data_IF_223578708490
#
_entry.id   IF_223578708490
#
_cell.length_a   1.000
_cell.length_b   1.000
_cell.length_c   1.000
_cell.angle_alpha   90.00
_cell.angle_beta   90.00
_cell.angle_gamma   90.00
#
_symmetry.space_group_name_H-M   'P 1'
#
loop_
_entity.id
_entity.type
_entity.pdbx_description
1 polymer ?
#
# COMPACT_ATOMS: atom_id res chain seq x y z
N UNK A 1 9.51 8.87 -2.53
CA UNK A 1 10.38 9.63 -3.61
C UNK A 1 10.45 11.32 -3.17
N UNK A 2 11.58 11.49 -3.20
CA UNK A 2 11.64 13.19 -3.00
C UNK A 2 11.26 13.98 -4.09
N UNK A 3 10.57 14.61 -3.86
CA UNK A 3 9.51 15.39 -5.21
C UNK A 3 11.00 16.53 -5.04
N UNK A 4 11.95 16.23 -5.96
CA UNK A 4 13.02 17.37 -6.41
C UNK A 4 12.43 18.32 -8.00
N UNK A 5 12.78 19.01 -7.45
CA UNK A 5 12.73 20.11 -8.89
C UNK A 5 13.50 21.12 -9.42
N UNK A 6 13.96 20.74 -10.55
CA UNK A 6 15.37 21.04 -11.11
C UNK A 6 15.23 23.06 -11.48
N UNK A 7 16.17 23.77 -10.82
CA UNK A 7 15.68 25.29 -10.43
C UNK A 7 16.80 25.96 -11.06
N UNK A 8 17.13 27.32 -10.87
CA UNK A 8 17.78 27.99 -11.38
C UNK A 8 17.65 29.40 -11.16
N UNK A 9 18.70 30.25 -10.23
CA UNK A 9 18.79 31.05 -9.61
C UNK A 9 19.25 32.49 -10.29
N UNK A 10 18.82 32.73 -11.86
CA UNK A 10 19.22 33.26 -12.61
C UNK A 10 19.60 34.60 -12.08
N UNK A 11 18.59 35.31 -11.56
CA UNK A 11 18.69 36.54 -11.17
C UNK A 11 19.63 37.20 -10.25
N UNK A 12 20.04 36.62 -8.96
CA UNK A 12 21.08 36.51 -8.20
C UNK A 12 22.45 35.86 -8.28
N UNK A 13 22.58 34.74 -9.29
CA UNK A 13 23.41 34.19 -9.09
C UNK A 13 24.69 35.04 -10.06
N UNK A 14 25.77 35.13 -9.95
CA UNK A 14 26.89 36.23 -10.97
C UNK A 14 27.96 35.04 -11.02
N UNK A 15 28.10 34.90 -12.89
CA UNK A 15 28.58 34.46 -13.57
C UNK A 15 28.12 33.26 -14.39
N UNK A 16 28.49 31.96 -14.31
CA UNK A 16 28.29 30.78 -14.95
C UNK A 16 27.07 30.55 -14.12
N UNK A 17 25.97 30.33 -15.18
CA UNK A 17 24.56 29.61 -14.02
C UNK A 17 24.59 28.19 -13.68
N UNK A 18 24.00 28.09 -13.01
CA UNK A 18 24.30 26.26 -12.47
C UNK A 18 22.84 25.64 -12.06
N UNK A 19 22.78 24.58 -12.41
CA UNK A 19 21.21 24.00 -12.19
C UNK A 19 21.40 23.57 -11.27
N UNK A 20 20.30 23.76 -10.27
CA UNK A 20 20.19 23.97 -9.06
C UNK A 20 18.77 22.15 -8.72
N UNK A 21 19.15 20.98 -7.93
CA UNK A 21 17.74 20.73 -7.36
C UNK A 21 17.38 21.08 -6.34
N UNK A 22 15.88 21.43 -5.98
CA UNK A 22 14.95 21.97 -4.95
C UNK A 22 14.21 21.34 -4.31
N UNK A 23 14.41 21.20 -3.26
CA UNK A 23 13.39 19.82 -2.81
C UNK A 23 13.26 20.17 -1.17
N UNK A 24 11.92 19.24 -0.62
CA UNK A 24 11.41 19.23 1.01
C UNK A 24 12.18 17.62 1.49
N UNK A 25 12.76 17.76 2.47
CA UNK A 25 13.32 16.83 3.15
C UNK A 25 12.22 16.39 3.61
N UNK A 26 11.82 14.31 3.65
CA UNK A 26 10.87 13.71 4.60
C UNK A 26 11.38 14.06 6.12
N UNK A 27 10.41 14.67 6.55
CA UNK A 27 9.89 14.54 7.55
C UNK A 27 10.56 16.09 8.73
N UNK A 28 10.97 17.49 7.28
CA UNK A 28 10.81 17.99 8.01
C UNK A 28 9.74 18.90 8.37
N UNK A 29 9.30 19.37 10.17
CA UNK A 29 7.90 19.45 10.66
C UNK A 29 7.60 21.08 10.16
N UNK A 30 8.65 21.82 9.38
CA UNK A 30 8.05 23.07 9.18
C UNK A 30 8.05 23.05 7.69
N UNK A 31 8.69 22.08 6.73
CA UNK A 31 8.01 22.31 5.28
C UNK A 31 9.20 23.01 4.34
N UNK A 32 10.58 23.23 5.15
CA UNK A 32 11.29 24.08 4.36
C UNK A 32 12.01 23.30 3.44
N UNK A 33 12.46 24.82 2.04
CA UNK A 33 13.28 23.97 0.74
C UNK A 33 14.92 24.08 1.33
N UNK A 34 14.74 22.71 0.58
CA UNK A 34 16.54 22.50 0.79
C UNK A 34 17.01 22.48 -0.87
N UNK A 35 18.57 22.64 -0.98
CA UNK A 35 18.68 23.01 -2.53
C UNK A 35 20.03 22.64 -1.98
N UNK A 36 21.05 21.66 -3.55
CA UNK A 36 21.94 21.15 -3.85
C UNK A 36 22.28 21.42 -5.56
N UNK A 37 23.68 21.42 -5.83
CA UNK A 37 23.76 21.75 -7.15
C UNK A 37 23.55 20.58 -7.94
N UNK A 38 23.01 20.49 -9.37
CA UNK A 38 22.79 19.85 -10.24
C UNK A 38 23.88 19.51 -10.83
N UNK A 39 24.67 19.81 -11.48
CA UNK A 39 25.88 19.97 -11.78
C UNK A 39 26.80 18.60 -12.28
N UNK A 40 27.29 17.90 -13.35
CA UNK A 40 27.97 17.14 -13.43
C UNK A 40 29.79 17.55 -13.57
N UNK A 41 30.20 17.27 -13.02
CA UNK A 41 32.08 18.17 -13.04
C UNK A 41 32.67 16.54 -13.17
N UNK A 42 33.49 16.78 -14.82
CA UNK A 42 34.69 15.85 -15.20
C UNK A 42 35.80 15.69 -14.13
N UNK A 43 37.03 14.86 -13.97
CA UNK A 43 37.57 14.89 -12.99
C UNK A 43 39.11 15.07 -14.44
N UNK A 44 40.32 15.04 -13.92
CA UNK A 44 41.46 15.13 -15.12
C UNK A 44 41.21 13.31 -15.19
N UNK A 45 41.36 12.73 -14.67
CA UNK A 45 41.42 10.89 -14.80
C UNK A 45 39.75 10.62 -15.72
N UNK A 46 39.12 11.53 -16.08
CA UNK A 46 38.01 11.35 -17.24
C UNK A 46 36.39 10.71 -16.15
N UNK A 47 36.82 10.70 -15.10
CA UNK A 47 35.70 10.12 -14.06
C UNK A 47 34.45 11.17 -14.14
N UNK A 48 33.30 11.48 -14.08
CA UNK A 48 32.16 11.87 -14.44
C UNK A 48 31.83 12.04 -12.68
N UNK A 49 31.56 13.12 -12.11
CA UNK A 49 31.10 13.23 -10.71
C UNK A 49 29.72 14.45 -10.91
N UNK A 50 28.85 14.08 -9.56
CA UNK A 50 28.30 15.28 -9.19
C UNK A 50 29.00 16.11 -8.34
N UNK A 51 28.48 17.23 -8.28
CA UNK A 51 29.01 18.40 -7.60
C UNK A 51 29.20 17.99 -6.38
N UNK A 52 30.32 18.08 -5.38
CA UNK A 52 30.51 18.04 -4.27
C UNK A 52 29.09 19.55 -3.17
N UNK A 53 28.81 19.91 -3.61
CA UNK A 53 28.38 20.43 -2.84
C UNK A 53 27.02 20.27 -1.63
N UNK A 54 27.35 20.72 -0.58
CA UNK A 54 26.39 19.98 0.56
C UNK A 54 25.45 21.28 0.02
N UNK A 55 23.97 20.02 0.54
CA UNK A 55 22.55 20.94 0.68
C UNK A 55 22.62 21.71 1.49
N UNK A 56 22.00 22.91 0.76
CA UNK A 56 22.09 23.27 2.24
C UNK A 56 20.56 24.49 1.99
N UNK A 57 20.01 25.30 3.15
CA UNK A 57 18.69 25.35 3.07
C UNK A 57 18.62 26.67 2.10
N UNK A 58 17.54 26.97 1.19
CA UNK A 58 16.93 27.43 0.41
C UNK A 58 17.41 29.15 0.65
N UNK A 59 17.19 29.91 1.47
CA UNK A 59 17.31 30.88 1.91
C UNK A 59 18.16 31.44 2.76
N UNK A 60 19.03 30.79 3.01
CA UNK A 60 20.66 30.86 3.41
C UNK A 60 21.09 30.85 2.22
N UNK A 61 20.87 29.63 0.90
CA UNK A 61 21.52 30.18 -0.23
C UNK A 61 21.68 30.79 -0.65
N UNK A 62 20.34 31.59 -0.89
CA UNK A 62 20.07 32.78 -1.59
C UNK A 62 20.89 34.25 -1.52
N UNK A 63 20.79 34.06 0.17
CA UNK A 63 21.81 35.12 0.49
C UNK A 63 23.19 34.96 0.42
N UNK A 64 24.14 33.27 0.59
CA UNK A 64 25.31 33.50 -0.02
C UNK A 64 25.33 33.61 -1.63
N UNK A 65 24.71 33.20 -2.14
CA UNK A 65 24.91 33.22 -4.07
C UNK A 65 25.52 34.73 -4.04
N UNK A 66 24.55 35.88 -3.36
CA UNK A 66 24.26 37.29 -3.76
C UNK A 66 25.21 37.82 -3.75
N UNK A 67 26.79 37.35 -2.81
CA UNK A 67 28.45 37.57 -2.56
C UNK A 67 29.05 36.91 -2.63
N UNK A 68 28.50 35.31 -2.85
CA UNK A 68 29.92 34.96 -3.77
C UNK A 68 29.28 33.49 -4.36
N UNK A 69 30.10 33.14 -5.49
CA UNK A 69 29.80 32.41 -6.26
C UNK A 69 30.41 30.86 -5.98
N UNK A 70 29.39 30.62 -6.56
CA UNK A 70 29.46 28.37 -7.13
C UNK A 70 30.27 28.11 -7.45
N UNK A 71 31.15 27.66 -7.32
CA UNK A 71 32.07 26.47 -8.17
C UNK A 71 32.21 25.22 -7.66
N UNK A 72 31.48 24.47 -8.99
CA UNK A 72 31.75 22.91 -9.09
C UNK A 72 32.82 22.25 -8.27
N UNK A 73 33.16 21.38 -7.43
CA UNK A 73 33.85 20.31 -7.26
C UNK A 73 33.60 18.78 -7.31
N UNK A 74 34.37 17.80 -8.08
CA UNK A 74 34.42 16.60 -7.90
C UNK A 74 33.84 16.20 -6.46
N UNK A 75 32.42 15.72 -6.57
CA UNK A 75 32.07 15.04 -5.27
C UNK A 75 31.88 13.81 -5.79
N UNK A 76 30.71 12.66 -5.12
CA UNK A 76 30.60 11.46 -5.52
C UNK A 76 30.31 11.04 -7.12
N UNK A 77 30.79 9.83 -7.44
CA UNK A 77 30.95 9.51 -8.59
C UNK A 77 29.36 9.34 -9.31
N UNK A 78 29.36 10.36 -10.32
CA UNK A 78 28.19 10.41 -10.98
C UNK A 78 27.59 8.64 -11.84
N UNK A 79 26.63 8.05 -11.55
CA UNK A 79 26.62 6.89 -12.12
C UNK A 79 26.69 6.90 -14.03
N UNK A 80 27.75 6.24 -14.43
CA UNK A 80 27.67 6.66 -16.18
C UNK A 80 27.21 5.72 -16.11
N UNK A 81 26.71 4.65 -15.91
CA UNK A 81 26.06 3.27 -16.35
C UNK A 81 24.72 4.25 -17.49
N UNK A 82 24.97 3.79 -18.85
CA UNK A 82 24.48 4.03 -20.28
C UNK A 82 24.16 2.27 -19.53
N UNK A 83 22.32 2.25 -20.48
CA UNK A 83 21.47 1.13 -20.81
C UNK A 83 23.08 0.22 -21.62
N UNK A 84 23.77 1.00 -22.79
CA UNK A 84 24.33 -0.48 -22.68
C UNK A 84 25.94 -0.82 -21.94
N UNK A 85 25.90 0.17 -21.05
CA UNK A 85 27.02 -0.49 -19.33
C UNK A 85 26.39 -1.56 -18.80
N UNK A 86 24.73 -1.22 -18.67
CA UNK A 86 23.86 -1.99 -17.73
C UNK A 86 24.34 -3.69 -18.49
N UNK A 87 24.28 -3.62 -19.58
CA UNK A 87 24.32 -4.78 -20.71
C UNK A 87 25.93 -5.45 -21.12
N UNK A 88 26.96 -4.91 -20.68
CA UNK A 88 27.97 -4.60 -21.16
C UNK A 88 29.11 -5.33 -19.82
N UNK A 89 28.16 -4.50 -18.49
CA UNK A 89 29.04 -5.01 -17.21
C UNK A 89 28.51 -6.25 -16.09
N UNK A 90 27.87 -7.15 -17.04
CA UNK A 90 27.11 -8.62 -16.98
C UNK A 90 29.19 -8.85 -16.95
N UNK A 91 29.83 -9.63 -15.83
CA UNK A 91 30.79 -10.12 -15.84
C UNK A 91 30.85 -11.28 -16.79
N UNK A 92 31.65 -11.85 -17.33
CA UNK A 92 31.86 -13.15 -18.61
C UNK A 92 31.75 -14.32 -17.72
N UNK A 93 30.88 -14.67 -16.28
CA UNK A 93 30.23 -15.77 -16.18
C UNK A 93 29.12 -15.57 -16.12
N UNK A 94 28.38 -16.28 -17.22
CA UNK A 94 27.32 -16.90 -17.53
C UNK A 94 26.29 -15.87 -18.05
N UNK A 95 25.88 -15.75 -19.23
CA UNK A 95 24.51 -15.08 -19.75
C UNK A 95 23.90 -16.39 -19.01
N UNK A 96 23.04 -16.61 -18.17
CA UNK A 96 21.89 -17.35 -17.38
C UNK A 96 21.01 -16.90 -19.11
N UNK A 97 20.53 -18.01 -20.05
CA UNK A 97 19.48 -17.78 -21.14
C UNK A 97 18.13 -17.17 -20.44
N UNK A 98 17.70 -16.07 -20.56
CA UNK A 98 16.28 -15.96 -20.38
C UNK A 98 15.24 -17.02 -21.08
N UNK A 99 14.85 -17.93 -19.80
CA UNK A 99 13.57 -18.90 -20.60
C UNK A 99 12.74 -18.46 -20.74
N UNK A 100 12.15 -18.95 -21.85
CA UNK A 100 10.06 -19.31 -21.88
C UNK A 100 9.59 -19.04 -20.37
N UNK A 101 9.97 -19.78 -19.33
CA UNK A 101 9.74 -19.48 -18.31
C UNK A 101 9.68 -18.55 -17.30
N UNK A 102 10.63 -17.49 -17.56
CA UNK A 102 10.83 -15.94 -17.18
C UNK A 102 10.15 -15.06 -18.06
N UNK A 103 9.72 -15.88 -19.25
CA UNK A 103 8.78 -14.68 -19.54
C UNK A 103 7.32 -14.71 -18.98
N UNK A 104 6.90 -16.26 -18.39
CA UNK A 104 5.67 -16.42 -18.17
C UNK A 104 5.92 -16.18 -16.61
N UNK A 105 6.79 -15.60 -16.10
CA UNK A 105 7.07 -15.35 -14.62
C UNK A 105 6.91 -13.48 -14.44
N UNK A 106 7.00 -12.77 -15.53
CA UNK A 106 7.48 -11.62 -15.64
C UNK A 106 5.69 -11.41 -15.89
N UNK A 107 5.01 -12.16 -16.80
CA UNK A 107 4.00 -12.27 -17.80
C UNK A 107 2.47 -12.16 -15.65
N UNK A 108 2.57 -13.15 -15.47
CA UNK A 108 2.11 -13.22 -13.99
C UNK A 108 2.55 -12.41 -13.20
N UNK A 109 3.73 -11.37 -12.66
CA UNK A 109 3.88 -11.18 -11.72
C UNK A 109 3.04 -9.28 -12.06
N UNK A 110 3.19 -8.93 -13.39
CA UNK A 110 2.53 -8.04 -14.18
C UNK A 110 1.16 -7.76 -13.98
N UNK A 111 0.53 -8.63 -14.30
CA UNK A 111 -0.73 -9.46 -14.21
C UNK A 111 -1.33 -9.25 -12.98
N UNK A 112 -0.78 -9.74 -12.23
CA UNK A 112 -0.74 -9.56 -10.64
C UNK A 112 -0.62 -7.75 -10.40
N UNK A 113 0.41 -7.42 -10.59
CA UNK A 113 0.47 -5.80 -9.91
C UNK A 113 -0.36 -5.04 -10.43
N UNK A 114 -0.80 -5.22 -11.75
CA UNK A 114 -1.70 -4.17 -12.44
C UNK A 114 -3.44 -4.77 -12.25
N UNK A 115 -3.27 -5.78 -11.67
CA UNK A 115 -4.85 -6.13 -11.11
C UNK A 115 -5.74 -6.51 -12.52
N UNK A 116 -4.68 -7.09 -13.29
CA UNK A 116 -5.46 -7.16 -15.06
C UNK A 116 -6.31 -8.35 -14.76
N UNK A 117 -7.32 -8.52 -16.28
CA UNK A 117 -7.42 -9.84 -16.06
C UNK A 117 -6.70 -11.48 -16.73
N UNK A 118 -6.65 -12.21 -16.17
CA UNK A 118 -5.99 -13.38 -16.32
C UNK A 118 -5.99 -13.92 -18.30
N UNK A 119 -7.10 -13.19 -18.37
CA UNK A 119 -7.29 -13.48 -20.20
C UNK A 119 -7.20 -12.82 -20.95
N UNK A 120 -6.15 -11.26 -20.42
CA UNK A 120 -5.51 -10.46 -21.57
C UNK A 120 -4.28 -11.16 -21.87
N UNK A 121 -3.68 -11.98 -21.12
CA UNK A 121 -2.32 -12.28 -21.86
C UNK A 121 -1.98 -13.09 -22.49
N UNK A 122 -2.95 -14.44 -22.33
CA UNK A 122 -3.65 -15.18 -22.78
C UNK A 122 -4.22 -15.28 -24.41
N UNK A 123 -4.56 -13.58 -24.76
CA UNK A 123 -5.44 -13.34 -25.41
C UNK A 123 -5.00 -13.76 -27.01
N UNK A 124 -5.27 -14.02 -28.31
CA UNK A 124 -5.07 -14.07 -29.47
C UNK A 124 -4.03 -12.78 -29.92
N UNK A 125 -4.61 -11.62 -29.14
CA UNK A 125 -4.54 -10.19 -29.96
C UNK A 125 -3.10 -10.17 -29.02
N UNK A 126 -3.03 -10.19 -27.45
CA UNK A 126 -1.66 -9.95 -26.76
C UNK A 126 -0.91 -11.39 -27.56
N UNK A 127 -0.83 -12.65 -27.77
CA UNK A 127 -0.06 -12.95 -28.96
C UNK A 127 0.64 -12.62 -30.10
N UNK A 128 -0.26 -11.91 -30.71
CA UNK A 128 0.14 -11.27 -31.95
C UNK A 128 0.72 -9.97 -31.77
N UNK A 129 0.36 -9.27 -30.71
CA UNK A 129 1.65 -8.20 -30.31
C UNK A 129 3.16 -8.59 -30.14
N UNK A 130 2.82 -9.76 -29.38
CA UNK A 130 4.25 -10.26 -28.58
C UNK A 130 5.23 -11.05 -29.98
N UNK A 131 4.77 -11.75 -31.18
CA UNK A 131 5.23 -12.03 -32.10
C UNK A 131 5.54 -10.78 -32.79
N UNK A 132 4.94 -9.81 -33.15
CA UNK A 132 4.92 -8.62 -33.83
C UNK A 132 6.28 -7.87 -33.38
N UNK A 133 6.06 -7.82 -32.23
CA UNK A 133 7.49 -7.25 -31.44
C UNK A 133 8.86 -8.01 -32.05
N UNK A 134 8.81 -9.22 -31.71
CA UNK A 134 10.11 -10.21 -31.64
C UNK A 134 10.13 -9.84 -33.46
N UNK A 135 9.36 -9.72 -34.23
CA UNK A 135 9.27 -10.24 -35.92
C UNK A 135 10.08 -8.14 -36.27
N UNK A 136 9.58 -7.41 -35.69
CA UNK A 136 10.49 -6.11 -35.46
C UNK A 136 11.96 -6.13 -35.15
N UNK A 137 12.00 -7.11 -33.99
CA UNK A 137 13.67 -6.80 -33.55
C UNK A 137 14.12 -7.64 -34.61
N UNK A 138 13.58 -8.80 -35.22
CA UNK A 138 14.78 -9.47 -35.63
C UNK A 138 15.05 -9.01 -36.83
N UNK A 139 13.80 -8.16 -38.21
CA UNK A 139 14.24 -7.51 -39.05
C UNK A 139 15.16 -6.66 -39.01
N UNK A 140 15.33 -5.72 -37.79
CA UNK A 140 15.93 -4.51 -37.34
C UNK A 140 17.32 -5.26 -37.42
N UNK A 141 17.37 -6.80 -36.84
CA UNK A 141 18.84 -7.36 -36.68
C UNK A 141 19.32 -7.37 -38.49
N UNK A 142 18.42 -8.07 -38.90
CA UNK A 142 18.78 -8.47 -40.29
C UNK A 142 19.51 -6.92 -41.32
N UNK A 143 18.78 -6.21 -40.97
CA UNK A 143 19.27 -4.95 -41.63
C UNK A 143 20.35 -4.37 -41.19
N UNK A 144 20.93 -4.67 -39.92
CA UNK A 144 22.08 -4.24 -39.44
C UNK A 144 23.42 -4.64 -39.79
N UNK A 145 22.55 -6.08 -39.91
CA UNK A 145 24.24 -6.85 -39.54
C UNK A 145 24.22 -7.80 -41.36
N UNK A 146 24.93 -7.24 -42.00
CA UNK A 146 25.12 -7.95 -43.99
C UNK A 146 25.45 -9.26 -43.47
N UNK A 147 25.96 -10.01 -42.65
CA UNK A 147 26.12 -11.25 -43.05
C UNK A 147 24.48 -12.36 -42.68
N UNK A 148 24.21 -11.69 -41.93
CA UNK A 148 22.62 -11.81 -42.27
C UNK A 148 21.59 -11.98 -43.46
N UNK A 149 22.07 -11.27 -44.34
CA UNK A 149 21.21 -10.75 -45.40
C UNK A 149 21.07 -11.49 -46.76
N UNK A 150 22.34 -12.61 -46.74
CA UNK A 150 21.91 -13.71 -47.59
C UNK A 150 21.47 -15.05 -46.55
N UNK A 151 20.94 -15.45 -45.35
CA UNK A 151 20.26 -16.24 -44.59
C UNK A 151 18.57 -15.77 -44.96
N UNK A 152 18.21 -16.91 -45.67
CA UNK A 152 16.82 -16.62 -45.86
C UNK A 152 15.63 -17.23 -44.80
N UNK A 153 15.95 -15.81 -44.11
CA UNK A 153 15.06 -15.89 -42.38
C UNK A 153 13.51 -15.63 -42.78
N UNK A 154 12.92 -16.59 -42.40
CA UNK A 154 11.39 -16.70 -42.29
C UNK A 154 10.76 -16.13 -40.70
N UNK A 155 10.54 -14.93 -40.80
CA UNK A 155 10.48 -13.95 -39.60
C UNK A 155 9.70 -14.10 -38.36
N UNK A 156 8.45 -14.47 -39.05
CA UNK A 156 6.70 -15.14 -39.03
C UNK A 156 7.17 -16.56 -37.94
N UNK A 157 7.95 -17.33 -39.03
CA UNK A 157 8.23 -18.71 -38.32
C UNK A 157 8.82 -18.66 -36.87
N UNK A 158 10.02 -18.09 -37.03
CA UNK A 158 10.79 -17.91 -36.15
C UNK A 158 10.02 -17.16 -34.92
N UNK A 159 9.64 -16.00 -34.93
CA UNK A 159 8.89 -15.40 -33.82
C UNK A 159 7.86 -16.54 -32.68
N UNK A 160 7.22 -17.54 -33.94
CA UNK A 160 6.48 -18.85 -33.75
C UNK A 160 6.95 -19.69 -33.26
N UNK A 161 7.88 -20.16 -33.38
CA UNK A 161 9.01 -20.69 -32.79
C UNK A 161 9.72 -20.22 -31.03
N UNK A 162 10.13 -18.79 -31.09
CA UNK A 162 10.89 -18.04 -30.41
C UNK A 162 9.42 -18.31 -29.26
N UNK A 163 8.23 -17.36 -29.64
CA UNK A 163 7.18 -17.75 -28.19
C UNK A 163 6.17 -18.24 -28.59
N UNK A 164 5.83 -19.14 -27.63
CA UNK A 164 4.39 -20.16 -27.32
C UNK A 164 3.54 -19.16 -26.65
N UNK A 165 2.30 -19.01 -26.71
CA UNK A 165 1.06 -18.18 -26.21
C UNK A 165 1.30 -19.29 -24.83
N UNK A 166 1.28 -18.46 -23.77
CA UNK A 166 0.75 -19.09 -22.19
C UNK A 166 -0.70 -19.30 -22.11
N UNK A 167 -1.43 -20.78 -21.93
CA UNK A 167 -2.79 -20.61 -21.39
C UNK A 167 -3.43 -19.64 -20.24
N UNK A 168 -4.57 -19.16 -19.90
CA UNK A 168 -5.15 -18.84 -19.02
C UNK A 168 -4.44 -19.48 -18.00
N UNK A 169 -4.84 -21.00 -17.46
CA UNK A 169 -5.18 -21.69 -16.56
C UNK A 169 -3.10 -22.07 -15.94
N UNK A 170 -2.03 -22.06 -17.06
CA UNK A 170 -1.01 -22.10 -16.45
C UNK A 170 -0.62 -20.69 -15.78
N UNK A 171 -1.24 -19.56 -16.67
CA UNK A 171 -0.80 -18.43 -16.32
C UNK A 171 -1.40 -17.96 -14.39
N UNK A 172 -2.31 -18.75 -14.77
CA UNK A 172 -2.67 -18.74 -13.11
C UNK A 172 -2.16 -19.32 -12.38
N UNK A 173 -2.05 -20.47 -12.29
CA UNK A 173 -0.81 -21.55 -11.37
C UNK A 173 0.59 -21.11 -11.26
N UNK A 174 1.16 -19.97 -12.62
CA UNK A 174 2.16 -19.99 -12.39
C UNK A 174 1.87 -18.29 -11.32
N UNK A 175 1.40 -17.70 -11.63
CA UNK A 175 0.85 -16.26 -10.68
C UNK A 175 0.51 -16.88 -8.98
N UNK A 176 -0.06 -18.15 -8.92
CA UNK A 176 -0.61 -18.67 -7.46
C UNK A 176 0.91 -18.98 -7.13
N UNK A 177 1.83 -19.75 -7.89
CA UNK A 177 3.49 -20.22 -7.36
C UNK A 177 4.31 -19.12 -6.97
N UNK A 178 3.82 -18.39 -7.89
CA UNK A 178 4.92 -16.70 -7.64
C UNK A 178 3.72 -15.78 -5.88
N UNK A 179 2.82 -15.80 -6.37
CA UNK A 179 2.06 -15.29 -4.67
C UNK A 179 2.75 -16.31 -3.24
N UNK A 180 2.74 -17.42 -3.65
CA UNK A 180 3.03 -18.25 -2.34
C UNK A 180 4.55 -18.22 -2.23
N UNK A 181 5.58 -18.18 -3.10
CA UNK A 181 6.56 -17.69 -2.78
C UNK A 181 7.29 -16.59 -1.86
N UNK A 182 6.07 -15.53 -2.54
CA UNK A 182 6.23 -13.86 -1.63
C UNK A 182 5.82 -14.08 -0.45
N UNK A 183 4.80 -14.91 -0.18
CA UNK A 183 3.60 -14.94 1.13
C UNK A 183 4.75 -15.56 2.29
N UNK A 184 5.52 -16.59 1.72
CA UNK A 184 6.46 -17.53 2.50
C UNK A 184 7.63 -16.37 3.05
N UNK A 185 8.18 -15.93 1.88
CA UNK A 185 9.14 -15.19 2.23
C UNK A 185 8.56 -14.29 3.55
N UNK A 186 7.58 -13.76 3.02
CA UNK A 186 6.88 -12.43 3.92
C UNK A 186 7.13 -13.10 5.53
N UNK A 187 6.05 -14.60 5.96
CA UNK A 187 6.12 -14.84 6.77
C UNK A 187 7.52 -15.04 7.13
N UNK A 188 8.59 -15.72 6.69
CA UNK A 188 9.83 -15.88 7.82
C UNK A 188 10.43 -14.87 7.94
N UNK A 189 10.05 -13.91 7.72
CA UNK A 189 10.41 -12.21 8.37
C UNK A 189 9.36 -12.12 9.68
N UNK A 190 8.59 -12.56 9.61
CA UNK A 190 8.37 -12.68 10.89
C UNK A 190 8.35 -13.60 12.02
N UNK A 191 9.07 -15.16 11.25
CA UNK A 191 9.84 -15.91 11.87
C UNK A 191 10.88 -15.54 12.79
N UNK A 192 11.68 -15.17 12.35
CA UNK A 192 12.45 -14.52 12.83
C UNK A 192 12.52 -13.32 14.38
N UNK A 193 11.46 -13.22 14.46
CA UNK A 193 11.14 -12.31 15.65
C UNK A 193 11.17 -13.04 16.84
N UNK A 194 11.27 -11.91 17.95
CA UNK A 194 10.92 -12.47 19.51
C UNK A 194 9.44 -12.98 19.70
N UNK A 195 8.94 -11.85 18.88
CA UNK A 195 7.45 -11.92 19.47
C UNK A 195 6.87 -11.38 17.84
N UNK A 196 5.55 -11.49 17.65
CA UNK A 196 4.64 -11.34 17.25
C UNK A 196 3.04 -10.68 17.56
N UNK A 197 2.48 -9.48 16.79
CA UNK A 197 1.21 -9.64 17.47
C UNK A 197 0.15 -9.67 16.16
N UNK A 198 -1.19 -10.58 16.36
CA UNK A 198 -1.93 -10.94 15.37
C UNK A 198 -2.94 -10.23 15.61
N UNK A 199 -3.19 -9.49 14.68
CA UNK A 199 -4.78 -8.52 14.34
C UNK A 199 -5.28 -9.33 13.72
N UNK A 200 -6.67 -9.41 14.47
CA UNK A 200 -7.63 -10.41 13.84
C UNK A 200 -9.16 -9.84 13.99
N UNK A 201 -9.51 -9.66 12.30
CA UNK A 201 -10.80 -8.77 11.95
C UNK A 201 -11.60 -9.48 11.37
N UNK A 202 -13.07 -9.23 11.78
CA UNK A 202 -14.16 -10.04 11.24
C UNK A 202 -14.73 -9.39 9.92
N UNK A 203 -14.65 -10.39 8.98
CA UNK A 203 -15.09 -9.85 8.03
C UNK A 203 -16.68 -10.53 6.79
N UNK A 204 -17.29 -9.83 6.42
CA UNK A 204 -18.74 -11.03 6.09
C UNK A 204 -18.19 -10.60 4.58
N UNK A 205 -18.34 -11.30 4.02
CA UNK A 205 -17.95 -11.15 2.12
C UNK A 205 -18.99 -12.25 1.43
N UNK A 206 -19.97 -11.63 0.56
CA UNK A 206 -20.70 -12.56 -0.01
C UNK A 206 -21.20 -13.81 0.89
N UNK A 207 -21.91 -13.71 1.41
CA UNK A 207 -22.59 -14.42 2.40
C UNK A 207 -21.56 -15.33 3.47
N UNK A 208 -20.47 -15.25 3.40
CA UNK A 208 -18.81 -15.80 4.00
C UNK A 208 -18.79 -14.96 4.92
N UNK A 209 -19.05 -15.77 6.46
CA UNK A 209 -18.13 -14.95 7.27
C UNK A 209 -16.65 -15.09 7.39
N UNK A 210 -15.64 -14.57 7.92
CA UNK A 210 -14.26 -14.61 7.67
C UNK A 210 -13.80 -14.23 8.69
N UNK A 211 -12.60 -14.72 9.23
CA UNK A 211 -11.41 -14.52 10.07
C UNK A 211 -10.62 -13.73 9.58
N UNK A 212 -10.33 -12.68 9.19
CA UNK A 212 -8.84 -12.33 8.44
C UNK A 212 -7.73 -12.26 9.80
N UNK A 213 -6.27 -12.81 9.71
CA UNK A 213 -5.28 -12.70 10.21
C UNK A 213 -4.05 -11.38 9.74
N UNK A 214 -3.75 -10.58 10.64
CA UNK A 214 -2.61 -10.25 9.72
C UNK A 214 -1.26 -10.23 10.97
N UNK A 215 -0.19 -10.43 10.63
CA UNK A 215 0.79 -10.02 11.39
C UNK A 215 1.80 -8.74 11.30
N UNK A 216 1.70 -8.62 12.97
CA UNK A 216 2.24 -7.64 12.84
C UNK A 216 3.26 -6.78 14.09
N UNK A 217 3.81 -6.41 13.98
CA UNK A 217 4.85 -6.06 15.01
C UNK A 217 5.38 -4.67 14.92
N UNK A 218 4.69 -3.75 16.14
CA UNK A 218 4.96 -1.93 15.99
C UNK A 218 6.34 -2.26 16.53
N UNK A 219 6.92 -2.43 17.35
CA UNK A 219 8.28 -2.26 18.13
C UNK A 219 9.51 -2.18 16.87
N UNK A 220 9.26 -3.24 15.86
CA UNK A 220 10.11 -3.11 14.69
C UNK A 220 9.93 -2.75 13.42
N UNK A 221 8.72 -2.05 13.78
CA UNK A 221 8.42 -1.06 12.45
C UNK A 221 7.33 -2.34 11.06
N UNK A 222 7.47 -3.54 11.59
CA UNK A 222 7.31 -4.32 10.64
C UNK A 222 5.65 -3.90 9.82
N UNK A 223 5.54 -3.72 8.30
CA UNK A 223 4.47 -3.41 7.87
C UNK A 223 3.27 -4.37 7.99
N UNK A 224 2.00 -4.57 8.25
CA UNK A 224 0.88 -4.74 8.47
C UNK A 224 1.21 -6.50 7.45
N UNK A 225 0.60 -7.64 7.77
CA UNK A 225 1.05 -8.74 6.14
C UNK A 225 -0.21 -9.82 6.59
N UNK A 226 -1.58 -9.19 5.96
CA UNK A 226 -2.27 -10.28 5.55
C UNK A 226 -1.80 -11.62 5.19
N UNK A 227 -2.39 -12.51 6.80
CA UNK A 227 -1.18 -14.04 6.49
C UNK A 227 -2.18 -15.13 6.43
N UNK A 228 -3.68 -15.06 7.17
CA UNK A 228 -4.79 -16.19 6.60
C UNK A 228 -6.16 -15.33 6.86
N UNK A 229 -6.86 -16.27 5.81
CA UNK A 229 -8.71 -15.92 5.97
C UNK A 229 -9.28 -17.73 7.06
N UNK A 230 -9.84 -17.48 7.67
CA UNK A 230 -10.57 -18.51 7.77
C UNK A 230 -11.72 -18.39 7.88
N UNK A 231 -12.69 -19.17 7.02
CA UNK A 231 -14.18 -18.88 7.04
C UNK A 231 -14.48 -19.78 8.18
N UNK A 232 -15.50 -19.25 8.86
CA UNK A 232 -16.60 -19.29 10.33
C UNK A 232 -17.53 -20.15 9.73
N UNK A 233 -17.60 -21.16 10.34
CA UNK A 233 -19.04 -21.61 10.64
C UNK A 233 -19.91 -21.30 11.54
N UNK A 234 -19.78 -20.08 12.38
CA UNK A 234 -20.84 -19.21 12.96
C UNK A 234 -20.70 -18.14 13.50
N UNK A 235 -20.73 -17.45 14.34
CA UNK A 235 -20.47 -16.50 15.41
C UNK A 235 -20.56 -16.79 16.76
N UNK A 236 -20.69 -17.92 17.45
CA UNK A 236 -20.76 -19.04 18.64
C UNK A 236 -18.97 -18.79 19.08
N UNK A 237 -19.16 -19.22 20.33
CA UNK A 237 -17.46 -18.61 21.22
C UNK A 237 -16.63 -20.03 20.40
N UNK A 238 -17.86 -20.95 20.32
CA UNK A 238 -17.24 -22.33 20.11
C UNK A 238 -16.95 -22.04 18.17
N UNK A 239 -17.98 -22.09 17.84
CA UNK A 239 -17.35 -21.28 16.16
C UNK A 239 -16.20 -20.33 15.99
N UNK A 240 -15.71 -19.74 17.18
CA UNK A 240 -14.89 -18.52 17.42
C UNK A 240 -13.23 -19.54 17.78
N UNK A 241 -13.76 -20.45 19.04
CA UNK A 241 -12.11 -21.05 19.03
C UNK A 241 -11.88 -22.10 17.86
N UNK A 242 -12.46 -22.77 17.03
CA UNK A 242 -12.38 -23.43 16.05
C UNK A 242 -11.77 -22.53 14.86
N UNK A 243 -12.18 -21.63 14.64
CA UNK A 243 -11.41 -20.55 13.69
C UNK A 243 -10.54 -19.88 14.00
N UNK A 244 -9.93 -19.30 15.74
CA UNK A 244 -9.08 -18.65 15.63
C UNK A 244 -7.38 -20.03 15.84
N UNK A 245 -7.89 -21.28 16.48
CA UNK A 245 -6.87 -22.35 16.75
C UNK A 245 -6.75 -22.68 15.12
N UNK A 246 -7.65 -22.66 13.87
CA UNK A 246 -6.92 -23.29 12.93
C UNK A 246 -6.02 -21.69 12.42
N UNK A 247 -6.18 -20.65 12.11
CA UNK A 247 -5.69 -19.86 12.13
C UNK A 247 -3.82 -19.77 12.96
N UNK A 248 -4.46 -19.73 14.11
CA UNK A 248 -2.75 -19.69 14.64
C UNK A 248 -2.11 -21.02 14.32
N UNK A 249 -3.05 -22.04 14.48
CA UNK A 249 -2.22 -23.65 13.79
C UNK A 249 -1.43 -23.34 11.89
N UNK A 250 -1.80 -22.48 11.64
CA UNK A 250 -1.15 -22.16 9.95
C UNK A 250 -0.31 -21.51 10.21
N UNK A 251 -0.19 -19.92 11.50
CA UNK A 251 0.74 -19.46 11.47
C UNK A 251 1.75 -20.13 12.60
N UNK A 252 1.49 -20.92 13.01
CA UNK A 252 3.14 -21.82 14.22
C UNK A 252 3.39 -22.80 13.19
N UNK A 253 2.92 -23.15 12.05
CA UNK A 253 3.58 -24.22 11.27
C UNK A 253 4.50 -23.52 9.97
N UNK A 254 4.56 -22.00 10.55
CA UNK A 254 5.63 -21.52 10.28
C UNK A 254 6.83 -20.86 11.20
N UNK A 255 6.83 -21.16 12.11
CA UNK A 255 7.45 -20.93 13.13
C UNK A 255 7.55 -19.90 13.95
N UNK A 256 6.56 -19.12 13.33
CA UNK A 256 5.81 -17.39 13.73
C UNK A 256 5.62 -17.78 15.57
N UNK A 257 6.00 -16.74 15.96
CA UNK A 257 5.72 -16.91 17.54
C UNK A 257 4.88 -15.30 18.18
N UNK A 258 3.80 -16.06 17.71
CA UNK A 258 2.65 -15.30 18.91
C UNK A 258 2.93 -14.65 19.95
N UNK A 259 2.61 -13.98 20.41
CA UNK A 259 2.62 -13.32 21.36
C UNK A 259 1.55 -12.30 21.93
N UNK A 260 0.55 -11.70 21.36
CA UNK A 260 -0.03 -11.06 21.47
C UNK A 260 -1.18 -11.04 20.49
N UNK A 261 -3.04 -10.68 20.61
CA UNK A 261 -3.67 -10.76 19.29
C UNK A 261 -4.35 -9.09 19.95
N UNK A 262 -4.84 -8.69 19.05
CA UNK A 262 -5.80 -7.77 18.86
C UNK A 262 -6.88 -7.87 18.20
N UNK A 263 -8.08 -7.45 19.05
CA UNK A 263 -9.17 -8.48 18.38
C UNK A 263 -10.44 -7.27 18.33
N UNK A 264 -11.52 -7.15 18.01
CA UNK A 264 -12.45 -6.43 18.02
C UNK A 264 -13.10 -6.56 19.79
N UNK A 265 -12.89 -7.80 20.15
CA UNK A 265 -13.34 -8.16 21.86
C UNK A 265 -14.69 -8.05 21.82
N UNK A 266 -15.90 -8.71 20.63
CA UNK A 266 -16.92 -9.14 20.77
C UNK A 266 -16.97 -9.89 21.78
N UNK A 267 -18.17 -10.64 22.59
CA UNK A 267 -18.60 -11.33 23.83
C UNK A 267 -18.31 -12.65 23.43
N UNK A 268 -18.78 -12.87 22.26
CA UNK A 268 -18.05 -14.53 21.89
C UNK A 268 -16.46 -15.01 21.25
N UNK A 269 -15.90 -14.19 20.61
CA UNK A 269 -14.84 -13.66 20.50
C UNK A 269 -13.64 -13.75 22.03
N UNK A 270 -14.27 -12.94 22.99
CA UNK A 270 -13.60 -12.85 24.27
C UNK A 270 -13.67 -13.99 25.04
N UNK A 271 -14.58 -14.58 25.02
CA UNK A 271 -14.69 -15.72 25.66
C UNK A 271 -13.45 -16.51 25.86
N UNK A 272 -13.45 -16.61 24.35
CA UNK A 272 -11.95 -17.37 23.93
C UNK A 272 -10.54 -17.24 24.64
N UNK A 273 -10.50 -15.97 25.18
CA UNK A 273 -9.37 -15.65 25.81
C UNK A 273 -9.56 -15.71 27.21
N UNK A 274 -10.74 -15.93 28.47
CA UNK A 274 -11.28 -15.96 29.17
C UNK A 274 -10.80 -16.76 29.94
N UNK A 275 -10.36 -16.70 31.47
CA UNK A 275 -10.07 -17.66 32.20
C UNK A 275 -11.31 -18.57 32.79
N UNK A 276 -12.21 -18.38 32.80
CA UNK A 276 -13.57 -18.39 33.17
C UNK A 276 -14.63 -19.29 32.13
N UNK A 277 -13.78 -19.54 30.94
CA UNK A 277 -14.01 -20.75 29.98
C UNK A 277 -13.45 -21.68 30.10
N UNK A 278 -13.89 -23.08 30.04
CA UNK A 278 -12.87 -24.15 30.28
C UNK A 278 -12.14 -24.20 29.12
N UNK A 279 -12.63 -24.32 27.57
CA UNK A 279 -12.44 -24.22 26.13
C UNK A 279 -11.27 -22.86 25.66
N UNK A 280 -11.06 -21.77 26.76
CA UNK A 280 -10.66 -20.94 26.23
C UNK A 280 -8.65 -21.41 26.19
N UNK A 281 -8.10 -20.13 25.55
CA UNK A 281 -7.06 -21.01 25.03
C UNK A 281 -6.06 -20.53 26.50
N UNK A 282 -6.62 -19.49 27.44
CA UNK A 282 -6.44 -19.78 28.87
C UNK A 282 -5.80 -20.64 29.59
N UNK A 283 -6.76 -21.69 29.31
CA UNK A 283 -6.97 -23.00 29.84
C UNK A 283 -6.46 -24.00 29.03
N UNK A 284 -5.70 -23.26 27.79
CA UNK A 284 -5.57 -24.30 26.96
C UNK A 284 -3.39 -25.28 27.67
N UNK A 285 -3.63 -26.55 27.26
CA UNK A 285 -2.25 -27.53 27.76
C UNK A 285 -1.13 -26.65 26.94
N UNK A 286 -1.46 -26.05 25.80
CA UNK A 286 -0.19 -25.69 24.54
C UNK A 286 0.02 -24.01 25.21
N UNK A 287 1.31 -24.43 25.52
CA UNK A 287 2.34 -23.24 25.84
C UNK A 287 1.80 -21.95 24.86
N UNK A 288 2.22 -22.06 23.57
CA UNK A 288 1.43 -21.24 22.52
C UNK A 288 0.24 -20.85 22.28
N UNK A 289 -0.51 -21.43 23.18
CA UNK A 289 -2.06 -20.36 23.22
C UNK A 289 -2.27 -19.86 24.20
N UNK A 290 -1.57 -20.46 25.51
CA UNK A 290 -2.31 -19.97 27.19
C UNK A 290 -1.46 -18.51 26.93
N UNK A 291 -0.43 -18.11 26.75
CA UNK A 291 0.61 -16.82 26.43
C UNK A 291 0.18 -16.23 25.83
N UNK A 292 -0.73 -16.58 25.17
CA UNK A 292 -0.76 -15.02 24.03
C UNK A 292 -2.02 -14.23 24.96
N UNK A 293 -1.48 -12.93 24.81
CA UNK A 293 -2.07 -11.73 25.63
C UNK A 293 -3.38 -11.14 24.51
N UNK A 294 -4.10 -11.10 25.22
CA UNK A 294 -5.44 -10.60 24.86
C UNK A 294 -5.75 -8.98 24.77
N UNK A 295 -5.09 -8.16 23.72
CA UNK A 295 -5.15 -6.64 23.23
C UNK A 295 -6.59 -6.39 22.80
N UNK A 296 -7.59 -5.17 23.15
CA UNK A 296 -8.84 -4.99 22.92
C UNK A 296 -8.53 -4.12 22.08
N UNK A 297 -8.83 -4.14 21.34
CA UNK A 297 -8.73 -3.23 19.50
C UNK A 297 -9.54 -1.86 19.96
N UNK A 298 -8.62 -0.55 19.62
CA UNK A 298 -8.20 0.61 20.29
C UNK A 298 -9.26 0.81 19.44
N UNK A 299 -9.49 0.98 18.30
CA UNK A 299 -10.62 1.41 17.47
C UNK A 299 -12.29 1.54 18.33
N UNK A 300 -12.54 -0.20 18.31
CA UNK A 300 -13.44 -0.79 18.77
C UNK A 300 -13.39 0.23 20.61
N UNK A 301 -12.76 0.45 21.20
CA UNK A 301 -12.98 0.93 22.36
C UNK A 301 -13.74 2.74 22.09
N UNK A 302 -12.74 3.17 21.47
CA UNK A 302 -13.11 5.21 21.05
C UNK A 302 -14.53 4.80 20.49
N UNK A 303 -14.70 3.85 19.65
CA UNK A 303 -16.47 4.19 19.09
C UNK A 303 -17.44 3.07 20.35
N UNK A 304 -16.91 2.41 20.67
CA UNK A 304 -17.95 2.07 22.23
C UNK A 304 -18.33 3.42 22.73
N UNK A 305 -17.27 3.79 23.37
CA UNK A 305 -17.15 4.70 24.36
C UNK A 305 -17.86 6.07 23.43
N UNK A 306 -16.95 6.55 22.71
CA UNK A 306 -18.38 7.65 21.84
C UNK A 306 -20.17 6.96 21.89
N UNK A 307 -20.42 5.85 21.59
CA UNK A 307 -21.48 5.17 21.72
C UNK A 307 -22.25 5.81 22.73
N UNK A 308 -21.48 5.04 23.82
CA UNK A 308 -21.65 5.04 25.21
C UNK A 308 -21.93 6.60 25.55
N UNK A 309 -21.27 7.45 25.38
CA UNK A 309 -21.57 8.85 26.07
C UNK A 309 -22.73 9.49 25.24
N UNK A 310 -23.20 9.24 23.69
CA UNK A 310 -24.59 9.56 23.01
C UNK A 310 -25.81 8.83 24.14
N UNK A 311 -25.37 8.05 24.37
CA UNK A 311 -27.04 7.45 25.88
C UNK A 311 -26.53 8.20 26.84
N UNK A 312 -25.25 8.96 27.47
CA UNK A 312 -25.23 9.40 28.81
C UNK A 312 -25.10 10.82 29.21
N UNK A 313 -25.22 11.50 27.56
CA UNK A 313 -25.00 12.89 28.07
C UNK A 313 -26.21 13.51 26.86
N UNK A 314 -27.84 14.02 27.53
CA UNK A 314 -28.42 14.39 26.52
C UNK A 314 -28.19 15.31 25.49
N UNK A 315 -27.23 16.37 25.40
CA UNK A 315 -27.01 17.20 24.22
C UNK A 315 -26.46 16.69 23.19
N UNK A 316 -25.55 16.18 23.63
CA UNK A 316 -24.85 15.16 22.47
C UNK A 316 -25.55 14.18 22.10
N UNK A 317 -26.46 13.38 22.72
CA UNK A 317 -27.21 12.84 22.61
C UNK A 317 -28.28 12.89 21.35
N UNK A 318 -28.90 14.28 21.45
CA UNK A 318 -29.68 15.33 20.69
C UNK A 318 -29.06 15.38 19.32
N UNK A 319 -28.05 15.97 19.22
CA UNK A 319 -27.40 16.34 18.17
C UNK A 319 -26.77 14.93 16.94
N UNK A 320 -26.66 13.79 17.67
CA UNK A 320 -26.64 12.69 17.35
C UNK A 320 -27.71 12.29 16.59
N UNK A 321 -28.86 12.22 17.37
CA UNK A 321 -29.96 11.86 16.85
C UNK A 321 -30.36 12.80 15.52
N UNK A 322 -30.16 14.06 15.95
CA UNK A 322 -30.56 15.05 14.61
C UNK A 322 -29.78 14.66 13.44
N UNK A 323 -28.65 14.63 13.30
CA UNK A 323 -27.93 13.59 11.82
C UNK A 323 -28.04 12.90 11.46
N UNK A 324 -28.75 11.55 12.35
CA UNK A 324 -29.12 10.61 12.09
C UNK A 324 -30.57 10.65 11.11
N UNK A 325 -31.46 11.45 11.63
CA UNK A 325 -33.00 11.87 10.53
C UNK A 325 -32.73 12.91 9.55
N UNK A 326 -31.57 13.53 9.67
CA UNK A 326 -31.32 14.03 8.20
C UNK A 326 -30.61 13.07 7.71
N UNK A 327 -29.80 12.52 7.46
CA UNK A 327 -29.04 11.28 6.86
C UNK A 327 -30.21 10.41 6.34
N UNK A 328 -31.24 10.01 7.10
CA UNK A 328 -32.52 9.28 6.23
C UNK A 328 -33.28 9.83 5.48
N UNK A 329 -33.53 11.26 5.63
CA UNK A 329 -33.80 12.13 4.83
C UNK A 329 -33.24 12.47 3.65
N UNK A 330 -32.26 12.68 3.67
CA UNK A 330 -31.35 13.23 2.30
C UNK A 330 -31.14 11.86 1.46
N UNK A 331 -31.05 10.59 2.08
CA UNK A 331 -31.48 9.64 1.37
C UNK A 331 -32.78 9.26 0.52
N UNK A 332 -33.58 9.55 0.94
CA UNK A 332 -35.36 9.81 0.16
C UNK A 332 -35.01 11.01 -0.58
N UNK A 333 -34.59 12.31 -0.91
CA UNK A 333 -34.34 12.91 -1.59
C UNK A 333 -33.08 13.10 -2.45
N UNK A 334 -32.50 11.97 -2.78
CA UNK A 334 -30.89 11.90 -3.42
C UNK A 334 -31.22 12.64 -4.60
N UNK A 335 -31.68 12.80 -5.86
CA UNK A 335 -32.29 13.32 -6.91
C UNK A 335 -31.96 15.00 -6.86
N UNK A 336 -32.58 15.54 -5.77
CA UNK A 336 -33.05 16.88 -5.73
C UNK A 336 -31.50 17.56 -5.04
N UNK A 337 -30.86 16.57 -4.04
CA UNK A 337 -29.87 16.87 -3.69
C UNK A 337 -28.64 16.81 -4.18
N UNK A 338 -28.77 15.64 -5.35
CA UNK A 338 -27.99 15.73 -6.59
C UNK A 338 -26.63 15.05 -5.64
N UNK A 339 -26.67 14.08 -4.77
CA UNK A 339 -25.41 13.19 -3.54
C UNK A 339 -26.32 12.24 -2.68
N UNK A 340 -25.52 11.25 -2.59
CA UNK A 340 -26.19 9.65 -1.73
C UNK A 340 -25.42 10.37 -0.86
N UNK A 341 -26.65 10.45 0.55
CA UNK A 341 -25.80 10.88 1.96
C UNK A 341 -25.28 9.47 2.65
N UNK A 342 -24.31 9.29 3.30
CA UNK A 342 -23.55 8.08 4.05
C UNK A 342 -25.07 7.47 4.83
N UNK A 343 -25.52 6.39 5.34
CA UNK A 343 -26.49 5.69 6.11
C UNK A 343 -25.55 5.58 7.36
N UNK A 344 -26.41 5.59 8.25
CA UNK A 344 -25.95 5.18 9.75
C UNK A 344 -25.51 3.82 9.50
N UNK A 345 -24.16 3.62 10.21
CA UNK A 345 -24.24 2.00 10.35
C UNK A 345 -23.73 2.22 12.04
N UNK A 346 -24.23 1.15 12.91
CA UNK A 346 -24.16 1.12 14.40
C UNK A 346 -22.58 0.39 14.45
N UNK A 347 -22.20 -0.05 13.59
CA UNK A 347 -21.40 -1.44 13.39
C UNK A 347 -19.61 -0.65 12.84
N UNK A 348 -19.90 0.20 12.18
CA UNK A 348 -18.83 0.97 11.73
C UNK A 348 -18.13 2.33 12.08
N UNK A 349 -17.18 1.93 12.46
CA UNK A 349 -16.15 2.92 13.45
C UNK A 349 -16.65 4.83 13.11
N UNK A 350 -17.37 5.70 13.64
CA UNK A 350 -17.21 7.12 13.68
C UNK A 350 -17.52 7.74 12.25
N UNK A 351 -18.30 6.71 11.58
CA UNK A 351 -19.45 6.74 10.54
C UNK A 351 -20.14 7.82 10.57
N UNK A 352 -20.62 9.05 11.35
CA UNK A 352 -21.10 10.02 11.76
C UNK A 352 -20.50 11.14 11.25
N UNK A 353 -18.72 10.85 11.26
CA UNK A 353 -18.46 11.99 10.98
C UNK A 353 -18.29 12.27 9.34
N UNK A 354 -18.37 11.10 8.87
CA UNK A 354 -18.89 11.45 7.10
C UNK A 354 -20.35 12.21 6.90
N UNK A 355 -21.40 11.65 8.04
CA UNK A 355 -22.68 12.39 7.70
C UNK A 355 -22.41 13.42 8.31
N UNK A 356 -22.11 14.03 9.01
CA UNK A 356 -21.71 15.29 9.46
C UNK A 356 -21.08 16.19 8.18
N UNK A 357 -20.01 15.65 8.06
CA UNK A 357 -19.25 16.52 6.58
C UNK A 357 -20.48 16.62 5.30
N UNK A 358 -21.51 15.51 5.20
CA UNK A 358 -21.89 15.34 3.96
C UNK A 358 -23.09 16.79 4.29
N UNK A 359 -23.85 16.76 5.44
CA UNK A 359 -24.71 17.85 6.13
C UNK A 359 -24.75 19.34 5.75
N UNK A 360 -22.88 19.12 6.06
CA UNK A 360 -22.17 20.52 5.78
C UNK A 360 -22.12 20.99 4.60
N UNK A 361 -21.26 19.85 3.65
CA UNK A 361 -21.40 20.27 2.10
C UNK A 361 -22.83 20.55 1.75
N UNK A 362 -23.73 20.10 1.54
CA UNK A 362 -25.02 20.21 1.19
C UNK A 362 -26.00 20.91 2.03
N UNK A 363 -25.80 21.88 2.82
CA UNK A 363 -26.48 22.23 4.13
C UNK A 363 -27.82 23.59 3.46
N UNK A 364 -27.60 24.17 1.96
CA UNK A 364 -28.57 25.10 1.12
C UNK A 364 -29.75 23.65 0.92
N UNK A 365 -29.14 22.84 0.22
CA UNK A 365 -30.32 21.78 -0.11
C UNK A 365 -31.21 21.34 0.73
N UNK A 366 -30.75 20.89 2.11
CA UNK A 366 -31.02 19.91 3.03
C UNK A 366 -32.03 21.02 3.15
N UNK A 367 -31.58 22.26 3.50
CA UNK A 367 -32.60 23.21 4.50
C UNK A 367 -33.66 23.41 3.88
N UNK A 368 -34.06 22.73 2.72
CA UNK A 368 -35.97 23.10 2.00
C UNK A 368 -36.47 22.09 2.70
N UNK A 369 -35.87 21.17 3.88
CA UNK A 369 -36.09 19.59 3.94
C UNK A 369 -36.77 20.38 5.60
N UNK A 370 -35.96 20.10 6.29
CA UNK A 370 -35.49 20.26 7.28
C UNK A 370 -34.65 21.61 7.82
N UNK A 371 -34.92 21.60 9.27
CA UNK A 371 -33.93 22.45 9.86
C UNK A 371 -32.93 22.23 10.42
N UNK A 372 -31.79 22.71 10.20
CA UNK A 372 -30.47 22.51 10.33
C UNK A 372 -29.84 23.20 11.45
N UNK A 373 -29.02 22.34 12.55
CA UNK A 373 -28.52 23.29 13.54
C UNK A 373 -26.89 22.88 12.86
N UNK A 374 -26.90 23.99 12.24
CA UNK A 374 -25.46 23.67 11.57
C UNK A 374 -24.35 24.02 12.32
N UNK A 375 -24.32 24.69 13.91
CA UNK A 375 -23.27 24.72 14.73
C UNK A 375 -22.94 24.05 15.45
N UNK A 376 -23.97 23.08 16.16
CA UNK A 376 -24.04 21.93 16.89
C UNK A 376 -23.41 20.97 15.50
N UNK A 377 -23.64 20.79 14.33
CA UNK A 377 -23.13 19.61 13.43
C UNK A 377 -21.97 20.08 13.43
N UNK A 378 -21.09 21.19 13.29
CA UNK A 378 -19.59 21.61 13.04
C UNK A 378 -19.01 21.02 14.05
N UNK A 379 -19.76 21.20 15.53
CA UNK A 379 -18.98 21.38 16.67
C UNK A 379 -18.86 19.79 16.58
N UNK A 380 -19.76 19.00 16.54
CA UNK A 380 -19.77 17.59 16.41
C UNK A 380 -18.85 16.68 15.76
N UNK A 381 -18.90 17.65 14.59
CA UNK A 381 -17.75 17.26 12.91
C UNK A 381 -16.38 17.58 13.71
N UNK A 382 -16.53 18.07 14.02
CA UNK A 382 -14.87 18.79 14.87
C UNK A 382 -14.39 17.97 16.22
N UNK A 383 -15.17 17.29 16.76
CA UNK A 383 -15.03 16.61 17.79
C UNK A 383 -14.52 14.94 17.30
N UNK A 384 -15.34 14.89 16.28
CA UNK A 384 -15.21 13.24 15.41
C UNK A 384 -13.98 13.49 14.16
N UNK A 385 -13.54 14.77 13.62
CA UNK A 385 -12.17 14.43 13.22
C UNK A 385 -11.29 14.31 14.35
N UNK A 386 -10.89 14.49 15.90
CA UNK A 386 -10.44 14.08 16.70
C UNK A 386 -10.06 12.05 16.91
N UNK A 387 -11.27 12.09 16.69
CA UNK A 387 -11.52 10.70 16.92
C UNK A 387 -11.54 10.15 15.66
N UNK A 388 -11.70 10.00 14.67
CA UNK A 388 -10.88 9.60 13.22
C UNK A 388 -9.99 9.83 12.90
N UNK A 389 -8.73 10.68 13.52
CA UNK A 389 -7.45 10.83 13.48
C UNK A 389 -6.77 9.28 14.15
N UNK A 390 -7.56 9.26 15.25
CA UNK A 390 -7.22 7.88 16.08
C UNK A 390 -7.06 6.61 15.60
N UNK A 391 -8.19 6.24 14.66
CA UNK A 391 -8.62 5.26 13.73
C UNK A 391 -8.08 5.54 12.45
N UNK A 392 -7.37 4.08 12.13
CA UNK A 392 -6.70 4.21 10.83
C UNK A 392 -7.38 4.06 9.45
#
# INVERSE_FOLDING_TARGET
MIDAVPTYYKDIEVGTKHQYLRYKKPGDKYGKYYVKCNELVKRPDGTICHCAMEEMREDHFKKWIQNKRHICTPGEVASQQTIDQYYQNIPATGLTPISLGDIYEQLATFTGRFNLALNTFSSPEFTKLVKTIIMYTADSMILKFPQLHNVNINVDKLASQIYQPISTDKLRQTMIQIANSIHVAKVDEFAKLACTCVAIDEGKTQQFHNLDFSLTNPLQSKRPYPVESIQMNGGTSEDYIHSLTQGFNRIFIRDVKISSVVCDGNKAQLKCFQKGWNQSFYNSNDPRLFKILFIPCLCHRIHNCYQYMTTKDVALGAIVKHIHEISALCRIHVEDIGALCPKHVSTRWIYDYNICMFIIKYQDKISRYTRIDIENIKFLRDCLAILKKLIP
#
